data_IF_597319622063
#
_entry.id   IF_597319622063
#
_cell.length_a   1.000
_cell.length_b   1.000
_cell.length_c   1.000
_cell.angle_alpha   90.00
_cell.angle_beta   90.00
_cell.angle_gamma   90.00
#
_symmetry.space_group_name_H-M   'P 1'
#
loop_
_entity.id
_entity.type
_entity.pdbx_description
1 polymer ?
#
# COMPACT_ATOMS: atom_id res chain seq x y z
N UNK A 1 65.28 -38.80 -5.87
CA UNK A 1 64.50 -39.04 -6.54
C UNK A 1 63.13 -38.16 -6.26
N UNK A 2 62.87 -37.04 -7.14
CA UNK A 2 62.04 -35.99 -7.27
C UNK A 2 60.99 -36.50 -7.59
N UNK A 3 59.49 -37.04 -7.70
CA UNK A 3 58.68 -36.93 -8.12
C UNK A 3 57.57 -35.63 -8.57
N UNK A 4 57.80 -35.15 -9.35
CA UNK A 4 56.84 -33.86 -10.13
C UNK A 4 55.93 -34.63 -10.87
N UNK A 5 54.66 -34.12 -9.78
CA UNK A 5 53.53 -34.09 -10.14
C UNK A 5 53.26 -33.32 -11.72
N UNK A 6 52.16 -33.91 -12.56
CA UNK A 6 51.83 -33.05 -13.67
C UNK A 6 50.50 -31.89 -13.38
N UNK A 7 50.81 -30.90 -13.34
CA UNK A 7 50.16 -29.47 -13.54
C UNK A 7 49.16 -29.68 -15.06
N UNK A 8 48.35 -30.24 -15.36
CA UNK A 8 47.67 -29.45 -16.22
C UNK A 8 46.21 -30.33 -16.79
N UNK A 9 45.47 -29.65 -15.92
CA UNK A 9 43.81 -30.08 -16.18
C UNK A 9 42.99 -28.33 -15.88
N UNK A 10 43.31 -28.07 -15.06
CA UNK A 10 42.36 -26.99 -14.96
C UNK A 10 42.15 -25.59 -15.58
N UNK A 11 42.23 -25.67 -16.81
CA UNK A 11 42.15 -24.77 -17.96
C UNK A 11 40.71 -24.82 -18.59
N UNK A 12 40.17 -26.29 -18.48
CA UNK A 12 39.31 -26.31 -19.29
C UNK A 12 37.99 -26.19 -18.54
N UNK A 13 37.83 -26.31 -17.28
CA UNK A 13 36.77 -26.01 -16.51
C UNK A 13 36.02 -24.55 -16.38
N UNK A 14 37.30 -23.69 -16.30
CA UNK A 14 36.75 -22.46 -16.26
C UNK A 14 36.19 -22.01 -17.13
N UNK A 15 36.58 -22.19 -18.56
CA UNK A 15 35.53 -21.65 -19.70
C UNK A 15 34.36 -22.66 -19.76
N UNK A 16 34.27 -23.96 -19.09
CA UNK A 16 32.70 -24.20 -19.19
C UNK A 16 32.55 -23.89 -18.21
N UNK A 17 32.35 -23.26 -17.19
CA UNK A 17 31.49 -22.80 -16.24
C UNK A 17 31.05 -21.13 -16.39
N UNK A 18 32.31 -20.49 -17.40
CA UNK A 18 31.75 -19.00 -17.77
C UNK A 18 30.67 -19.58 -19.05
N UNK A 19 30.93 -20.16 -20.03
CA UNK A 19 29.86 -20.55 -20.80
C UNK A 19 28.41 -20.97 -20.40
N UNK A 20 28.41 -21.58 -19.68
CA UNK A 20 27.33 -22.13 -19.04
C UNK A 20 26.62 -20.71 -17.90
N UNK A 21 27.49 -19.86 -17.20
CA UNK A 21 26.81 -18.60 -16.40
C UNK A 21 26.18 -17.82 -17.44
N UNK A 22 26.73 -17.78 -18.69
CA UNK A 22 26.39 -16.68 -19.76
C UNK A 22 25.39 -17.38 -20.08
N UNK A 23 25.07 -18.35 -21.10
CA UNK A 23 24.06 -18.99 -21.11
C UNK A 23 22.67 -18.71 -20.47
N UNK A 24 22.98 -19.04 -19.15
CA UNK A 24 21.48 -19.36 -18.15
C UNK A 24 21.37 -17.32 -17.78
N UNK A 25 22.19 -16.29 -18.05
CA UNK A 25 21.91 -15.11 -17.71
C UNK A 25 21.47 -14.42 -18.64
N UNK A 26 21.47 -15.03 -20.34
CA UNK A 26 20.91 -14.35 -21.37
C UNK A 26 19.38 -15.08 -21.23
N UNK A 27 19.55 -16.26 -21.29
CA UNK A 27 18.14 -17.00 -20.77
C UNK A 27 17.35 -16.25 -19.84
N UNK A 28 17.52 -15.78 -18.73
CA UNK A 28 16.82 -15.19 -17.83
C UNK A 28 16.66 -13.74 -18.35
N UNK A 29 17.74 -12.60 -19.14
CA UNK A 29 17.08 -11.68 -19.82
C UNK A 29 16.60 -11.62 -20.53
N UNK A 30 15.88 -12.91 -21.54
CA UNK A 30 15.30 -13.33 -22.54
C UNK A 30 13.62 -13.54 -21.80
N UNK A 31 13.64 -14.24 -20.77
CA UNK A 31 12.56 -14.25 -20.07
C UNK A 31 11.97 -12.98 -18.97
N UNK A 32 12.79 -12.39 -19.05
CA UNK A 32 12.47 -10.85 -18.26
C UNK A 32 11.72 -10.11 -19.16
N UNK A 33 12.32 -10.37 -20.40
CA UNK A 33 11.90 -9.28 -21.53
C UNK A 33 10.82 -9.39 -22.06
N UNK A 34 11.04 -10.85 -22.19
CA UNK A 34 9.15 -11.78 -22.70
C UNK A 34 8.17 -11.12 -22.21
N UNK A 35 8.40 -11.21 -20.32
CA UNK A 35 7.28 -10.96 -19.51
C UNK A 35 7.03 -9.50 -19.30
N UNK A 36 8.20 -8.67 -19.72
CA UNK A 36 8.03 -7.01 -19.96
C UNK A 36 7.28 -6.87 -20.80
N UNK A 37 7.16 -7.27 -22.06
CA UNK A 37 6.24 -7.09 -22.75
C UNK A 37 4.91 -7.47 -22.52
N UNK A 38 4.83 -8.75 -21.82
CA UNK A 38 3.28 -9.38 -21.52
C UNK A 38 2.41 -8.21 -20.70
N UNK A 39 3.15 -8.12 -19.25
CA UNK A 39 2.52 -7.41 -18.33
C UNK A 39 3.83 -6.46 -17.99
N UNK A 40 3.90 -4.77 -18.45
CA UNK A 40 5.57 -4.40 -17.55
C UNK A 40 4.64 -4.25 -16.07
N UNK A 41 3.66 -3.79 -15.70
CA UNK A 41 3.26 -3.87 -14.39
C UNK A 41 3.60 -5.03 -13.27
N UNK A 42 3.26 -6.07 -13.86
CA UNK A 42 3.63 -7.10 -12.98
C UNK A 42 5.22 -7.24 -12.62
N UNK A 43 5.92 -7.27 -13.08
CA UNK A 43 7.56 -6.71 -13.51
C UNK A 43 8.28 -5.69 -12.46
N UNK A 44 7.45 -4.61 -12.59
CA UNK A 44 7.80 -3.46 -11.42
C UNK A 44 7.37 -4.29 -10.67
N UNK A 45 5.84 -4.73 -10.40
CA UNK A 45 5.93 -4.72 -8.70
C UNK A 45 7.01 -6.61 -8.54
N UNK A 46 7.16 -7.01 -9.02
CA UNK A 46 8.31 -8.04 -8.71
C UNK A 46 9.53 -7.64 -8.37
N UNK A 47 10.02 -6.62 -8.99
CA UNK A 47 11.44 -6.32 -9.01
C UNK A 47 11.25 -5.12 -7.88
N UNK A 48 10.17 -4.34 -7.16
CA UNK A 48 9.96 -3.66 -6.17
C UNK A 48 9.70 -5.32 -5.00
N UNK A 49 9.38 -5.98 -5.01
CA UNK A 49 9.15 -6.61 -3.76
C UNK A 49 10.37 -8.02 -4.00
N UNK A 50 10.89 -7.61 -4.73
CA UNK A 50 12.60 -8.60 -4.73
C UNK A 50 13.39 -7.44 -4.00
N UNK A 51 13.55 -6.44 -4.28
CA UNK A 51 14.78 -5.32 -4.12
C UNK A 51 14.32 -5.14 -2.77
N UNK A 52 13.06 -4.56 -2.56
CA UNK A 52 12.48 -3.94 -1.28
C UNK A 52 11.65 -5.03 -0.19
N UNK A 53 12.25 -5.90 -0.07
CA UNK A 53 11.37 -7.15 0.62
C UNK A 53 12.19 -7.29 2.05
N UNK A 54 11.85 -5.64 2.59
CA UNK A 54 11.68 -5.56 3.76
C UNK A 54 10.84 -5.62 4.73
N UNK A 55 10.74 -6.75 5.22
CA UNK A 55 9.87 -7.31 6.45
C UNK A 55 9.48 -6.36 7.57
N UNK A 56 8.81 -5.45 7.05
CA UNK A 56 8.00 -4.74 8.25
C UNK A 56 7.48 -4.81 9.31
N UNK A 57 6.82 -5.99 9.20
CA UNK A 57 5.45 -6.88 10.06
C UNK A 57 4.35 -6.07 9.34
N UNK A 58 3.45 -6.48 11.12
CA UNK A 58 2.25 -5.66 11.19
C UNK A 58 2.14 -4.28 11.24
N UNK A 59 3.53 -3.52 12.02
CA UNK A 59 3.51 -2.35 12.23
C UNK A 59 2.71 -1.84 13.19
N UNK A 60 2.31 -2.86 14.12
CA UNK A 60 1.54 -3.23 15.71
C UNK A 60 -0.23 -2.93 15.36
N UNK A 61 -0.51 -3.30 14.01
CA UNK A 61 -1.74 -3.39 13.66
C UNK A 61 -2.75 -4.31 14.75
N UNK A 62 -2.16 -5.49 14.09
CA UNK A 62 -2.56 -7.13 14.80
C UNK A 62 -1.65 -7.40 16.23
N UNK A 63 -0.25 -7.03 16.07
CA UNK A 63 0.17 -7.28 17.36
C UNK A 63 -0.10 -6.55 18.78
N UNK A 64 -0.32 -5.51 18.38
CA UNK A 64 -0.03 -4.31 19.86
C UNK A 64 1.16 -3.49 19.59
N UNK A 65 2.25 -4.06 18.88
CA UNK A 65 3.68 -4.10 19.36
C UNK A 65 3.92 -3.14 18.34
N UNK A 66 4.63 -1.91 18.02
CA UNK A 66 4.70 -1.22 19.28
C UNK A 66 4.11 -0.25 19.85
N UNK A 67 2.73 0.02 19.26
CA UNK A 67 1.53 0.42 20.03
C UNK A 67 0.51 -0.26 19.15
N UNK A 68 -1.09 0.42 19.78
CA UNK A 68 -2.07 -0.13 18.53
C UNK A 68 -2.50 0.90 18.15
N UNK A 69 -3.53 0.62 17.34
CA UNK A 69 -4.28 1.85 16.80
C UNK A 69 -5.06 3.33 17.63
N UNK A 70 -4.76 4.18 16.79
CA UNK A 70 -4.14 4.73 15.57
C UNK A 70 -3.00 5.01 15.60
N UNK A 71 -2.08 3.99 16.10
CA UNK A 71 -0.30 4.12 15.93
C UNK A 71 0.19 3.19 14.83
N UNK A 72 1.41 3.00 13.97
CA UNK A 72 1.82 2.76 12.80
C UNK A 72 2.66 2.67 13.42
N UNK A 73 3.71 1.46 13.68
CA UNK A 73 5.52 1.66 14.37
C UNK A 73 5.65 3.20 14.90
N UNK A 74 4.93 3.10 16.31
CA UNK A 74 4.94 4.57 16.88
C UNK A 74 4.47 5.62 16.36
N UNK A 75 4.30 5.64 15.49
CA UNK A 75 3.71 7.33 14.36
C UNK A 75 1.79 7.07 14.89
N UNK A 76 2.00 8.07 15.39
CA UNK A 76 0.60 8.21 15.57
C UNK A 76 0.09 9.89 14.38
N UNK A 77 -1.04 9.53 14.02
CA UNK A 77 -1.92 10.78 12.74
C UNK A 77 -2.41 11.91 14.30
N UNK A 78 -2.27 13.18 14.06
CA UNK A 78 -2.47 14.09 15.08
C UNK A 78 -1.63 14.45 15.90
N UNK A 79 -0.41 13.82 16.46
CA UNK A 79 0.12 14.00 17.67
C UNK A 79 1.67 13.46 17.36
N UNK A 80 2.01 13.15 16.17
CA UNK A 80 3.53 12.67 15.94
C UNK A 80 4.23 14.01 15.37
N UNK A 81 5.17 14.72 16.12
CA UNK A 81 6.20 15.41 15.32
C UNK A 81 6.78 15.26 13.88
N UNK A 82 6.99 16.29 12.75
CA UNK A 82 7.97 15.59 12.13
C UNK A 82 9.49 15.56 12.40
N UNK A 83 10.11 15.90 13.10
CA UNK A 83 10.99 16.22 13.72
C UNK A 83 11.19 14.22 14.36
N UNK A 84 10.50 14.13 14.85
CA UNK A 84 10.13 12.69 15.84
C UNK A 84 10.07 11.70 14.77
N UNK A 85 9.44 11.46 13.78
CA UNK A 85 8.76 10.09 12.86
C UNK A 85 10.35 9.55 12.37
N UNK A 86 11.57 10.08 11.64
CA UNK A 86 12.22 9.09 11.69
C UNK A 86 13.02 8.78 12.59
N UNK A 87 13.46 9.47 13.89
CA UNK A 87 14.16 8.70 15.41
C UNK A 87 12.83 7.37 16.01
N UNK A 88 11.67 7.61 15.19
CA UNK A 88 10.85 6.38 15.87
C UNK A 88 10.65 5.15 14.96
N UNK A 89 11.04 5.90 13.71
CA UNK A 89 10.71 4.70 12.60
C UNK A 89 11.93 3.76 12.81
N UNK A 90 13.55 4.79 12.98
CA UNK A 90 14.77 3.63 13.28
C UNK A 90 14.62 2.87 14.32
N UNK A 91 13.70 3.51 15.17
CA UNK A 91 13.59 2.64 16.96
C UNK A 91 13.15 1.62 16.45
N UNK A 92 12.10 1.50 15.93
CA UNK A 92 10.83 0.06 15.57
C UNK A 92 11.36 -0.62 14.10
N UNK A 93 13.14 -0.42 13.67
CA UNK A 93 13.57 -0.86 12.74
C UNK A 93 13.48 -1.05 11.41
N UNK A 94 12.91 0.54 10.71
CA UNK A 94 13.28 0.64 9.64
C UNK A 94 14.09 1.54 9.62
N UNK A 95 14.82 1.58 8.83
CA UNK A 95 16.37 2.73 9.07
C UNK A 95 16.07 3.68 7.64
N UNK A 96 16.51 4.77 8.15
CA UNK A 96 16.77 6.06 7.37
C UNK A 96 16.83 5.81 5.82
N UNK A 97 17.61 5.30 5.78
CA UNK A 97 18.53 4.73 4.67
C UNK A 97 16.86 4.16 3.40
N UNK A 98 16.10 3.77 4.10
CA UNK A 98 14.88 2.73 3.42
C UNK A 98 13.52 3.48 3.20
N UNK A 99 13.77 5.18 4.08
CA UNK A 99 13.09 5.89 3.48
C UNK A 99 13.62 6.97 2.59
N UNK A 100 12.72 7.42 1.63
CA UNK A 100 12.24 8.79 0.82
C UNK A 100 11.78 9.61 1.49
N UNK A 101 12.27 10.99 1.13
CA UNK A 101 11.24 12.25 1.22
C UNK A 101 11.27 13.22 0.61
N UNK A 102 10.07 12.91 0.70
CA UNK A 102 9.55 14.26 -0.53
C UNK A 102 8.83 15.12 -0.35
N UNK A 103 9.11 16.75 -0.48
CA UNK A 103 9.05 17.94 -0.04
C UNK A 103 7.65 18.20 -1.12
N UNK A 104 6.66 19.13 -0.35
CA UNK A 104 5.41 19.68 -1.15
C UNK A 104 4.95 20.51 -0.40
N UNK A 105 4.60 21.66 -1.47
CA UNK A 105 3.97 22.93 -0.55
C UNK A 105 3.86 22.88 0.61
N UNK A 106 2.45 22.00 0.66
CA UNK A 106 1.31 21.88 1.61
C UNK A 106 2.01 20.75 2.51
N UNK A 107 2.77 19.37 2.69
CA UNK A 107 3.06 18.20 3.29
C UNK A 107 4.32 17.85 2.63
N UNK A 108 5.36 16.99 3.65
CA UNK A 108 5.53 16.20 3.66
C UNK A 108 5.53 14.84 3.64
N UNK A 109 6.16 14.10 2.40
CA UNK A 109 5.70 12.72 2.61
C UNK A 109 7.27 11.54 2.76
N UNK A 110 7.29 11.02 4.16
CA UNK A 110 7.96 10.07 4.30
C UNK A 110 7.71 8.68 3.67
N UNK A 111 8.12 8.20 2.09
CA UNK A 111 7.96 6.68 2.08
C UNK A 111 8.94 5.66 2.07
N UNK A 112 8.31 5.01 2.83
CA UNK A 112 9.38 3.88 3.42
C UNK A 112 8.90 2.30 2.84
N UNK A 113 10.24 1.56 2.74
CA UNK A 113 9.98 0.51 2.68
C UNK A 113 9.30 0.46 0.97
N UNK A 114 9.92 0.89 -0.04
CA UNK A 114 8.94 1.31 -1.50
C UNK A 114 7.69 1.53 -1.02
N UNK A 115 7.50 2.26 -0.35
CA UNK A 115 6.37 2.90 -0.65
C UNK A 115 5.14 1.94 0.66
N UNK A 116 5.84 0.96 1.04
CA UNK A 116 4.99 0.23 1.84
C UNK A 116 4.62 0.99 3.47
N UNK A 117 4.88 2.03 3.70
CA UNK A 117 4.77 2.73 4.79
C UNK A 117 4.79 4.48 4.06
N UNK A 118 3.74 4.99 4.26
CA UNK A 118 4.00 6.59 3.65
C UNK A 118 3.49 7.42 5.09
N UNK A 119 4.31 8.12 5.31
CA UNK A 119 4.05 9.42 6.34
C UNK A 119 3.90 10.44 6.12
N UNK A 120 2.75 10.71 6.14
CA UNK A 120 2.50 12.60 5.68
C UNK A 120 2.44 13.46 6.75
N UNK A 121 3.27 14.64 6.73
CA UNK A 121 3.07 15.66 7.50
C UNK A 121 3.07 16.83 7.29
N UNK A 122 1.64 17.77 7.85
CA UNK A 122 1.47 18.74 7.67
C UNK A 122 2.37 20.09 7.97
N UNK A 123 3.21 20.39 6.76
CA UNK A 123 3.90 21.78 7.34
C UNK A 123 3.62 22.81 7.48
N UNK A 124 2.48 23.24 8.01
CA UNK A 124 1.90 24.50 8.80
C UNK A 124 1.48 24.35 10.39
N UNK A 125 1.85 22.92 10.64
CA UNK A 125 1.23 22.47 11.87
C UNK A 125 2.70 21.93 12.37
N UNK A 126 3.40 21.17 11.78
CA UNK A 126 4.68 19.96 11.75
C UNK A 126 4.31 18.45 12.24
N UNK A 127 2.85 18.52 12.57
CA UNK A 127 2.13 17.78 12.68
C UNK A 127 1.71 16.07 11.82
N UNK A 128 2.09 15.55 11.77
CA UNK A 128 1.84 13.87 11.28
C UNK A 128 0.50 13.94 11.24
N UNK A 129 -0.35 14.09 9.61
CA UNK A 129 -1.59 14.51 9.71
C UNK A 129 -2.72 12.78 9.03
N UNK A 130 -1.16 11.63 8.38
CA UNK A 130 -1.82 10.56 7.86
C UNK A 130 -0.63 9.60 7.80
N UNK A 131 -1.23 8.51 8.05
CA UNK A 131 -0.10 7.56 7.98
C UNK A 131 -0.76 6.31 7.05
N UNK A 132 -0.26 5.45 6.15
CA UNK A 132 -0.90 4.54 4.93
C UNK A 132 0.45 3.87 5.30
N UNK A 133 -0.50 2.42 5.33
CA UNK A 133 0.27 1.17 5.43
C UNK A 133 -0.24 -0.13 4.67
N UNK A 134 0.78 -0.70 4.21
CA UNK A 134 0.57 -1.97 3.29
C UNK A 134 1.00 -2.95 3.59
N UNK A 135 0.66 -3.64 4.45
CA UNK A 135 1.08 -4.74 4.87
C UNK A 135 2.03 -5.95 3.99
N UNK A 136 3.00 -6.46 4.89
CA UNK A 136 3.85 -7.45 3.83
C UNK A 136 3.15 -8.95 3.92
N UNK A 137 2.11 -9.27 5.37
CA UNK A 137 1.47 -10.30 6.03
C UNK A 137 0.44 -9.93 5.71
N UNK A 138 -0.26 -11.08 5.43
CA UNK A 138 -1.59 -11.52 4.80
C UNK A 138 -2.50 -10.81 5.99
N UNK A 139 -3.40 -9.92 6.21
CA UNK A 139 -3.78 -9.56 7.23
C UNK A 139 -5.61 -9.85 6.50
N UNK A 140 -6.19 -10.46 7.00
CA UNK A 140 -7.50 -10.56 6.96
C UNK A 140 -8.40 -9.27 7.36
N UNK A 141 -9.80 -9.08 6.95
CA UNK A 141 -10.66 -8.63 7.70
C UNK A 141 -11.16 -8.55 8.90
N UNK A 142 -11.26 -9.89 8.91
CA UNK A 142 -11.87 -10.38 9.76
C UNK A 142 -10.80 -10.32 11.16
N UNK A 143 -9.60 -10.18 11.06
CA UNK A 143 -8.74 -10.07 12.39
C UNK A 143 -8.95 -8.58 12.42
N UNK A 144 -8.74 -7.74 11.55
CA UNK A 144 -9.56 -5.91 12.00
C UNK A 144 -10.36 -5.85 12.90
N UNK A 145 -11.84 -6.87 11.88
CA UNK A 145 -13.08 -6.60 12.86
C UNK A 145 -13.16 -7.19 13.97
N UNK A 146 -12.20 -8.03 14.72
CA UNK A 146 -11.82 -9.12 15.78
C UNK A 146 -11.66 -7.88 16.79
N UNK A 147 -10.29 -7.30 16.08
CA UNK A 147 -9.63 -6.59 16.97
C UNK A 147 -10.05 -5.08 17.65
N UNK A 148 -10.68 -4.47 16.19
CA UNK A 148 -11.27 -3.18 16.49
C UNK A 148 -13.03 -2.99 16.66
N UNK A 149 -13.31 -4.14 16.32
CA UNK A 149 -15.04 -4.21 16.31
C UNK A 149 -15.24 -3.72 14.87
N UNK A 150 -16.46 -3.60 14.55
CA UNK A 150 -17.53 -3.81 13.43
C UNK A 150 -17.40 -2.05 12.51
N UNK A 151 -16.44 -2.10 11.44
CA UNK A 151 -16.67 -0.41 10.89
C UNK A 151 -17.96 -0.34 11.06
N UNK A 152 -17.68 1.59 11.15
CA UNK A 152 -19.14 2.38 11.16
C UNK A 152 -19.57 2.22 9.79
N UNK A 153 -18.61 2.63 8.53
CA UNK A 153 -19.39 2.96 7.40
C UNK A 153 -18.28 1.76 6.36
N UNK A 154 -18.84 1.36 4.93
CA UNK A 154 -18.42 0.80 4.14
C UNK A 154 -18.68 1.89 2.62
N UNK A 155 -17.76 1.95 1.82
CA UNK A 155 -17.65 2.57 0.89
C UNK A 155 -17.35 1.29 -0.42
N UNK A 156 -18.60 1.13 -1.61
CA UNK A 156 -17.74 0.76 -2.38
C UNK A 156 -17.80 1.30 -4.27
N UNK A 157 -16.97 1.77 -4.26
CA UNK A 157 -16.47 2.71 -5.04
C UNK A 157 -15.98 2.16 -6.83
N UNK A 158 -16.75 3.09 -7.52
CA UNK A 158 -15.80 2.48 -9.13
C UNK A 158 -14.93 3.57 -9.16
N UNK A 159 -13.88 3.29 -8.64
CA UNK A 159 -12.28 3.90 -9.05
C UNK A 159 -11.61 3.37 -9.81
N UNK A 160 -10.40 4.43 -10.67
CA UNK A 160 -9.59 3.91 -11.52
C UNK A 160 -9.83 3.44 -12.81
N UNK A 161 -9.51 2.13 -13.60
CA UNK A 161 -10.23 1.71 -14.31
C UNK A 161 -11.80 1.83 -14.55
N UNK A 162 -12.70 1.73 -16.03
CA UNK A 162 -14.20 1.52 -16.10
C UNK A 162 -14.11 0.52 -15.14
N UNK A 163 -15.04 -0.19 -14.11
CA UNK A 163 -15.60 -1.65 -14.12
C UNK A 163 -14.57 -2.11 -13.19
N UNK A 164 -13.54 -1.36 -12.12
CA UNK A 164 -13.23 -2.09 -11.33
C UNK A 164 -13.72 -1.57 -9.63
N UNK A 165 -13.63 -2.25 -8.70
CA UNK A 165 -14.59 -2.31 -7.38
C UNK A 165 -13.53 -2.01 -6.23
N UNK A 166 -13.63 -0.97 -5.88
CA UNK A 166 -12.48 -0.86 -4.46
C UNK A 166 -13.42 -0.54 -3.42
N UNK A 167 -13.55 -1.57 -2.29
CA UNK A 167 -14.45 -1.40 -1.17
C UNK A 167 -13.35 -0.77 -0.28
N UNK A 168 -14.23 0.35 0.81
CA UNK A 168 -13.21 0.76 1.98
C UNK A 168 -14.07 0.80 2.80
N UNK A 169 -13.47 0.67 4.28
CA UNK A 169 -14.26 0.68 5.71
C UNK A 169 -13.58 1.76 6.55
N UNK A 170 -14.37 2.19 7.31
CA UNK A 170 -14.12 3.32 8.67
C UNK A 170 -14.15 2.85 9.28
N UNK A 171 -14.09 3.14 10.53
CA UNK A 171 -13.73 3.51 12.23
C UNK A 171 -13.19 4.69 12.34
N UNK A 172 -14.67 5.50 12.65
CA UNK A 172 -14.81 6.91 13.16
C UNK A 172 -13.98 6.74 14.40
N UNK A 173 -14.12 5.98 15.64
CA UNK A 173 -13.36 5.95 16.91
C UNK A 173 -11.96 5.88 16.94
N UNK A 174 -11.52 5.64 16.16
CA UNK A 174 -10.37 5.51 15.84
C UNK A 174 -9.67 5.82 14.77
N UNK A 175 -10.05 6.32 13.46
CA UNK A 175 -10.02 7.38 12.34
C UNK A 175 -9.04 6.37 11.42
N UNK A 176 -9.72 5.35 11.59
CA UNK A 176 -9.01 4.48 10.76
C UNK A 176 -9.88 3.81 9.54
N UNK A 177 -9.03 4.05 7.95
CA UNK A 177 -9.56 3.87 6.70
C UNK A 177 -8.87 2.26 6.64
N UNK A 178 -9.47 1.29 6.35
CA UNK A 178 -9.53 -0.13 5.47
C UNK A 178 -9.50 -0.22 3.81
N UNK A 179 -9.06 -0.59 3.14
CA UNK A 179 -8.95 -0.78 1.69
C UNK A 179 -9.13 -2.47 1.18
N UNK A 180 -9.61 -2.46 0.67
CA UNK A 180 -9.63 -4.18 -0.07
C UNK A 180 -8.92 -3.86 -1.62
N UNK A 181 -8.71 -5.39 -1.98
CA UNK A 181 -7.87 -4.81 -3.14
C UNK A 181 -9.10 -4.63 -4.47
N UNK A 182 -8.41 -4.02 -5.26
CA UNK A 182 -9.31 -3.91 -6.53
C UNK A 182 -9.36 -5.26 -7.39
N UNK A 183 -11.31 -5.68 -7.55
CA UNK A 183 -11.52 -6.22 -8.60
C UNK A 183 -12.48 -5.65 -9.53
N UNK A 184 -12.12 -6.37 -10.79
CA UNK A 184 -12.50 -6.20 -11.93
C UNK A 184 -14.16 -6.56 -11.88
N UNK A 185 -15.37 -6.19 -11.98
CA UNK A 185 -16.82 -6.84 -11.62
C UNK A 185 -17.72 -5.85 -11.58
N UNK A 186 -18.75 -6.23 -11.05
CA UNK A 186 -20.27 -5.35 -10.52
C UNK A 186 -20.72 -5.70 -9.29
N UNK A 187 -20.29 -6.79 -8.56
CA UNK A 187 -20.12 -7.31 -7.26
C UNK A 187 -18.90 -7.14 -6.73
N UNK A 188 -18.35 -7.43 -5.29
CA UNK A 188 -17.73 -7.26 -4.41
C UNK A 188 -18.21 -8.35 -3.51
N UNK A 189 -17.55 -9.55 -3.13
CA UNK A 189 -17.99 -10.73 -2.08
C UNK A 189 -16.92 -10.21 -0.97
N UNK A 190 -17.09 -9.62 0.12
CA UNK A 190 -16.51 -9.31 0.88
C UNK A 190 -16.61 -10.31 2.07
N UNK A 191 -15.80 -11.59 2.32
CA UNK A 191 -15.45 -12.28 3.33
C UNK A 191 -14.98 -11.88 4.54
N UNK A 192 -15.03 -12.94 5.63
CA UNK A 192 -14.57 -12.67 6.59
C UNK A 192 -12.66 -12.70 6.29
N UNK A 193 -12.55 -13.80 5.53
CA UNK A 193 -10.92 -14.34 5.14
C UNK A 193 -10.45 -13.05 3.90
N UNK A 194 -11.40 -12.14 3.98
CA UNK A 194 -10.65 -11.34 2.51
C UNK A 194 -9.70 -10.46 2.96
N UNK A 195 -8.52 -10.73 2.33
CA UNK A 195 -7.18 -9.73 2.57
C UNK A 195 -7.23 -8.81 2.67
N UNK A 196 -6.95 -7.71 3.20
CA UNK A 196 -6.69 -6.07 3.33
C UNK A 196 -5.30 -5.77 2.23
N UNK A 197 -5.75 -4.90 1.58
CA UNK A 197 -4.74 -3.98 0.57
C UNK A 197 -4.01 -2.81 1.73
N UNK A 198 -4.52 -1.84 2.55
CA UNK A 198 -3.75 -0.76 2.78
C UNK A 198 -4.90 -0.67 3.87
N UNK A 199 -4.16 -0.27 4.99
CA UNK A 199 -4.21 0.64 6.20
C UNK A 199 -4.19 2.12 6.28
N UNK A 200 -5.19 2.97 6.80
CA UNK A 200 -5.11 3.80 6.59
C UNK A 200 -5.18 4.83 8.03
N UNK A 201 -4.20 5.50 9.10
CA UNK A 201 -4.77 6.48 10.00
C UNK A 201 -4.71 7.91 9.46
N UNK A 202 -5.37 8.58 9.84
CA UNK A 202 -5.22 10.12 9.59
C UNK A 202 -5.89 10.80 11.10
N UNK A 203 -5.67 12.15 10.89
CA UNK A 203 -6.15 12.98 11.74
C UNK A 203 -7.52 13.40 11.41
N UNK A 204 -8.06 14.43 12.39
CA UNK A 204 -9.36 14.73 12.99
C UNK A 204 -9.67 15.72 10.79
N UNK A 205 -9.35 16.21 10.89
CA UNK A 205 -9.06 17.23 9.79
C UNK A 205 -9.02 15.99 8.11
N UNK A 206 -7.97 15.16 7.71
CA UNK A 206 -8.04 14.47 6.77
C UNK A 206 -9.09 13.50 7.03
N UNK A 207 -9.79 13.04 7.78
CA UNK A 207 -10.73 11.74 8.32
C UNK A 207 -12.05 12.21 8.17
N UNK A 208 -12.20 13.38 8.25
CA UNK A 208 -13.62 14.52 8.15
C UNK A 208 -14.93 13.74 8.60
N UNK A 209 -14.88 13.23 9.57
CA UNK A 209 -15.92 11.98 10.12
C UNK A 209 -17.46 12.52 9.64
N UNK A 210 -17.59 14.03 10.08
CA UNK A 210 -18.69 14.81 9.61
C UNK A 210 -19.24 14.59 7.88
N UNK A 211 -18.63 14.46 7.32
CA UNK A 211 -18.44 14.41 6.08
C UNK A 211 -19.51 13.14 5.44
N UNK A 212 -19.21 11.82 6.17
CA UNK A 212 -19.26 10.37 6.10
C UNK A 212 -20.78 10.22 6.47
N UNK A 213 -21.12 10.84 7.31
CA UNK A 213 -22.37 10.52 7.79
C UNK A 213 -23.64 11.44 7.04
N UNK A 214 -23.19 12.42 6.23
CA UNK A 214 -24.10 13.31 5.01
C UNK A 214 -23.91 12.63 3.33
N UNK A 215 -22.88 12.49 3.43
CA UNK A 215 -22.21 11.52 2.30
C UNK A 215 -22.91 9.87 1.75
N UNK A 216 -24.51 9.91 0.35
CA UNK A 216 -24.69 8.86 0.23
C UNK A 216 -23.94 7.67 -0.19
N UNK A 217 -22.42 8.20 -0.04
CA UNK A 217 -21.43 7.06 -1.17
C UNK A 217 -21.16 6.13 -0.11
N UNK A 218 -21.73 6.25 1.60
CA UNK A 218 -20.79 5.75 2.73
C UNK A 218 -22.64 5.40 3.40
N UNK A 219 -22.13 3.94 3.51
CA UNK A 219 -23.46 3.24 3.89
C UNK A 219 -23.17 2.65 5.00
N UNK A 220 -23.65 2.14 6.37
CA UNK A 220 -23.85 1.58 7.33
C UNK A 220 -23.22 0.09 6.96
N UNK A 221 -22.14 -0.40 7.55
CA UNK A 221 -21.47 -1.85 7.79
C UNK A 221 -23.17 -2.66 7.95
N UNK A 222 -23.42 -3.32 7.20
CA UNK A 222 -24.55 -4.93 8.01
C UNK A 222 -24.11 -6.37 7.56
N UNK A 223 -22.83 -6.15 7.62
CA UNK A 223 -21.93 -7.71 7.74
C UNK A 223 -20.93 -7.70 6.13
N UNK A 224 -20.64 -9.46 6.40
CA UNK A 224 -20.52 -9.79 5.42
C UNK A 224 -21.31 -10.01 4.28
N UNK A 225 -20.39 -10.08 2.84
CA UNK A 225 -21.70 -10.35 1.76
C UNK A 225 -21.18 -9.86 0.41
N UNK A 226 -22.54 -9.73 -0.06
CA UNK A 226 -21.88 -9.37 -1.71
C UNK A 226 -22.67 -7.59 -1.54
N UNK A 227 -21.62 -7.23 -2.51
CA UNK A 227 -21.47 -5.82 -1.77
C UNK A 227 -21.62 -4.63 -3.72
N UNK A 228 -22.75 -3.97 -4.04
CA UNK A 228 -22.05 -3.63 -5.08
C UNK A 228 -22.08 -1.48 -5.01
N UNK A 229 -21.31 -1.24 -6.65
CA UNK A 229 -21.02 -0.37 -6.74
C UNK A 229 -21.92 0.72 -6.08
N UNK A 230 -22.50 1.76 -5.50
CA UNK A 230 -22.79 2.96 -5.60
C UNK A 230 -23.14 4.05 -6.92
N UNK A 231 -24.47 3.20 -7.82
CA UNK A 231 -24.40 4.18 -8.97
C UNK A 231 -25.06 5.56 -8.76
N UNK A 232 -24.53 6.23 -8.18
CA UNK A 232 -24.59 7.80 -8.39
C UNK A 232 -25.30 8.30 -9.41
N UNK A 233 -26.23 8.58 -9.93
CA UNK A 233 -26.95 8.81 -11.16
C UNK A 233 -26.96 10.96 -10.37
N UNK A 234 -25.42 11.21 -11.16
CA UNK A 234 -25.55 12.87 -10.96
C UNK A 234 -26.45 13.32 -12.02
N UNK A 235 -27.03 14.26 -11.43
CA UNK A 235 -28.43 14.65 -12.34
C UNK A 235 -27.82 15.72 -13.16
N UNK A 236 -28.00 15.35 -14.67
CA UNK A 236 -27.52 15.99 -15.66
C UNK A 236 -27.69 17.86 -15.47
N UNK A 237 -26.77 18.59 -15.17
CA UNK A 237 -26.93 20.14 -14.84
C UNK A 237 -26.81 20.33 -16.63
N UNK A 238 -28.19 21.17 -16.65
CA UNK A 238 -28.20 21.76 -18.20
C UNK A 238 -27.14 22.61 -18.02
N UNK A 239 -25.72 22.35 -19.18
CA UNK A 239 -25.24 23.36 -19.47
C UNK A 239 -25.68 24.70 -19.76
N UNK A 240 -25.90 26.06 -19.35
CA UNK A 240 -26.35 26.75 -19.94
C UNK A 240 -25.88 26.95 -21.35
N UNK A 241 -26.52 26.93 -22.38
CA UNK A 241 -26.96 27.45 -23.44
C UNK A 241 -26.31 28.73 -23.41
N UNK A 242 -24.25 29.22 -24.17
CA UNK A 242 -23.97 30.43 -24.42
C UNK A 242 -24.60 31.03 -25.56
N UNK A 243 -26.03 32.05 -25.30
CA UNK A 243 -26.72 32.90 -26.53
C UNK A 243 -25.21 33.54 -27.08
N UNK A 244 -25.12 33.16 -27.85
CA UNK A 244 -23.73 34.12 -28.35
C UNK A 244 -25.07 35.11 -29.05
N UNK A 245 -24.92 36.53 -28.80
CA UNK A 245 -25.47 37.54 -29.02
C UNK A 245 -25.04 38.16 -30.29
N UNK A 246 -25.41 38.46 -31.28
CA UNK A 246 -24.62 39.30 -32.84
C UNK A 246 -24.05 40.24 -32.20
#
# INVERSE_FOLDING_TARGET
>A
MTNSLPLGKSVKWGRFILGVGVSVLVIAMALLWFAYKKDPASIIKFYYSVIYAINIGDGGIISGVPCSAPCVFGIRAGETQFDQVMPTLEKNGIASSDCLTEPNVSWFLFSCGAGRLNVQVDTQTNIVNGVWFLPNDSISLGEIIEKYGEPNYVTVDQEGAPGTIHPRFYWNSIRMLVSLPEISGKTYDIQKTTEVESIQFSDENLFRTSDKESDPYYKPWDGYGMYQPLTVTVPSIPMPTATLTP
#
